data_IF_089393264743
#
_entry.id   IF_089393264743
#
_cell.length_a   1.000
_cell.length_b   1.000
_cell.length_c   1.000
_cell.angle_alpha   90.00
_cell.angle_beta   90.00
_cell.angle_gamma   90.00
#
_symmetry.space_group_name_H-M   'P 1'
#
loop_
_entity.id
_entity.type
_entity.pdbx_description
1 polymer ?
#
# COMPACT_ATOMS: atom_id res chain seq x y z
N UNK A 1 19.63 30.47 24.36
CA UNK A 1 21.25 30.11 25.04
C UNK A 1 21.27 28.72 26.02
N UNK A 2 19.68 28.60 26.33
CA UNK A 2 19.63 27.46 26.91
C UNK A 2 19.26 26.06 26.71
N UNK A 3 19.39 25.53 25.72
CA UNK A 3 19.52 24.46 24.64
C UNK A 3 21.08 23.70 24.51
N UNK A 4 22.13 24.45 24.76
CA UNK A 4 23.08 24.03 24.69
C UNK A 4 23.91 23.17 25.79
N UNK A 5 23.13 23.54 27.06
CA UNK A 5 24.11 22.86 28.54
C UNK A 5 23.59 21.97 28.62
N UNK A 6 22.78 20.72 28.27
CA UNK A 6 22.88 19.46 27.90
C UNK A 6 23.43 18.50 27.30
N UNK A 7 24.30 18.95 26.86
CA UNK A 7 25.59 18.01 25.91
C UNK A 7 27.05 17.70 26.97
N UNK A 8 26.35 18.09 28.34
CA UNK A 8 27.89 17.32 29.23
C UNK A 8 27.41 16.82 30.04
N UNK A 9 26.70 16.24 30.75
CA UNK A 9 25.77 15.64 31.63
C UNK A 9 27.12 14.26 31.70
N UNK A 10 27.44 14.08 32.80
CA UNK A 10 28.75 13.01 33.05
C UNK A 10 28.11 11.35 32.91
N UNK A 11 26.84 11.09 32.50
CA UNK A 11 26.23 9.83 32.22
C UNK A 11 25.97 9.25 30.97
N UNK A 12 26.14 10.28 29.72
CA UNK A 12 25.52 9.76 28.66
C UNK A 12 26.59 8.97 27.84
N UNK A 13 26.09 7.94 27.24
CA UNK A 13 26.95 6.77 25.68
C UNK A 13 26.68 8.67 24.56
N UNK A 14 28.10 9.26 24.47
CA UNK A 14 28.41 9.88 23.42
C UNK A 14 27.81 9.64 21.95
N UNK A 15 26.61 9.68 21.52
CA UNK A 15 26.12 9.50 20.47
C UNK A 15 27.18 9.90 19.71
N UNK A 16 28.13 9.74 19.25
CA UNK A 16 29.16 10.13 18.23
C UNK A 16 28.48 10.45 17.12
N UNK A 17 28.45 11.28 16.26
CA UNK A 17 28.01 11.55 15.33
C UNK A 17 28.72 10.59 13.85
N UNK A 18 28.61 9.79 12.50
CA UNK A 18 29.07 9.40 11.78
C UNK A 18 29.13 10.19 10.76
N UNK A 19 30.61 9.86 9.62
CA UNK A 19 30.27 10.56 8.31
C UNK A 19 29.53 10.06 7.66
N UNK A 20 28.69 10.99 6.82
CA UNK A 20 27.70 10.22 5.94
C UNK A 20 28.10 10.62 4.57
N UNK A 21 28.28 9.97 3.79
CA UNK A 21 28.87 9.81 2.18
C UNK A 21 27.95 9.35 1.00
N UNK A 22 28.16 10.54 0.18
CA UNK A 22 27.26 10.28 -0.69
C UNK A 22 27.21 9.42 -1.62
N UNK A 23 26.40 8.40 -1.12
CA UNK A 23 26.78 6.97 -2.46
C UNK A 23 25.61 6.78 -3.17
N UNK A 24 26.11 6.64 -4.37
CA UNK A 24 25.37 6.57 -5.92
C UNK A 24 24.24 5.45 -5.70
N UNK A 25 24.11 3.99 -4.84
CA UNK A 25 23.12 3.20 -4.99
C UNK A 25 22.43 3.23 -3.76
N UNK A 26 22.71 4.33 -3.05
CA UNK A 26 21.11 4.90 -2.13
C UNK A 26 20.67 6.34 -2.45
N UNK A 27 19.38 6.09 -2.81
CA UNK A 27 18.95 7.68 -3.32
C UNK A 27 18.71 8.63 -2.91
N UNK A 28 18.85 8.57 -1.26
CA UNK A 28 18.65 9.84 -0.60
C UNK A 28 19.93 10.14 0.26
N UNK A 29 21.15 9.41 0.16
CA UNK A 29 22.38 9.51 0.79
C UNK A 29 22.85 10.91 0.53
N UNK A 30 23.04 11.49 -0.84
CA UNK A 30 23.37 12.92 -1.11
C UNK A 30 22.78 13.94 -0.09
N UNK A 31 21.28 13.61 -0.03
CA UNK A 31 20.82 14.39 1.31
C UNK A 31 20.92 14.33 2.73
N UNK A 32 20.91 13.20 3.08
CA UNK A 32 21.55 12.83 4.14
C UNK A 32 23.35 13.44 4.83
N UNK A 33 24.02 12.97 3.63
CA UNK A 33 25.26 13.82 4.08
C UNK A 33 24.98 15.67 3.85
N UNK A 34 24.62 16.09 3.19
CA UNK A 34 23.85 17.54 2.65
C UNK A 34 23.52 18.15 4.24
N UNK A 35 22.18 17.30 4.83
CA UNK A 35 21.99 17.80 6.40
C UNK A 35 22.77 17.46 6.92
N UNK A 36 23.65 16.22 7.44
CA UNK A 36 24.92 15.84 8.13
C UNK A 36 25.74 17.19 8.00
N UNK A 37 26.48 17.88 6.84
CA UNK A 37 27.36 18.37 7.27
C UNK A 37 26.75 19.87 7.68
N UNK A 38 26.09 20.42 7.45
CA UNK A 38 25.12 21.91 7.42
C UNK A 38 24.82 21.18 9.04
N UNK A 39 24.80 20.43 9.78
CA UNK A 39 24.49 20.32 11.22
C UNK A 39 25.52 20.08 12.36
N UNK A 40 26.73 19.36 11.37
CA UNK A 40 28.24 19.55 11.90
C UNK A 40 29.14 21.01 11.79
N UNK A 41 28.42 21.72 11.06
CA UNK A 41 29.64 22.55 10.94
C UNK A 41 29.77 23.50 12.10
N UNK A 42 29.17 23.95 13.02
CA UNK A 42 29.71 24.77 14.67
C UNK A 42 30.69 23.35 14.89
N UNK A 43 30.81 22.67 14.92
CA UNK A 43 31.89 21.53 15.52
C UNK A 43 33.04 21.79 14.67
N UNK A 44 32.46 21.45 13.95
CA UNK A 44 33.80 21.42 12.61
C UNK A 44 34.80 22.57 12.65
N UNK A 45 33.63 24.14 12.76
CA UNK A 45 34.40 25.49 13.04
C UNK A 45 35.09 25.73 14.25
N UNK A 46 34.03 24.80 15.35
CA UNK A 46 35.35 24.85 16.70
C UNK A 46 36.28 24.39 16.90
N UNK A 47 36.52 23.28 16.15
CA UNK A 47 37.77 22.32 15.95
C UNK A 47 38.63 23.02 14.99
N UNK A 48 38.05 23.72 14.26
CA UNK A 48 39.61 24.67 13.57
C UNK A 48 39.92 25.96 14.14
N UNK A 49 39.23 26.02 15.43
CA UNK A 49 39.44 27.57 16.05
C UNK A 49 40.36 26.95 17.20
N UNK A 50 40.38 25.28 17.56
CA UNK A 50 41.72 24.90 18.83
C UNK A 50 42.09 25.76 18.34
N UNK A 51 43.24 26.38 19.85
CA UNK A 51 44.39 26.80 19.76
C UNK A 51 45.34 25.67 19.79
N UNK A 52 44.95 24.56 20.49
CA UNK A 52 45.93 23.41 20.73
C UNK A 52 45.88 22.31 19.44
N UNK A 53 45.64 22.74 18.41
CA UNK A 53 45.57 21.43 17.24
C UNK A 53 47.27 22.74 16.47
N UNK A 54 47.89 21.89 15.08
CA UNK A 54 48.45 22.49 14.69
C UNK A 54 48.30 23.54 13.37
N UNK A 55 48.86 24.56 13.48
CA UNK A 55 48.38 25.44 12.29
C UNK A 55 48.17 24.91 10.89
N UNK A 56 49.37 23.98 10.64
CA UNK A 56 49.05 23.44 9.30
C UNK A 56 47.43 22.42 9.03
N UNK A 57 47.15 21.82 10.31
CA UNK A 57 45.76 21.59 10.51
C UNK A 57 45.22 22.15 10.72
N UNK A 58 44.55 23.45 11.08
CA UNK A 58 43.59 24.52 11.29
C UNK A 58 43.43 24.96 10.22
N UNK A 59 44.44 24.99 9.42
CA UNK A 59 44.18 25.92 8.15
C UNK A 59 43.36 24.86 7.30
N UNK A 60 44.20 23.58 7.39
CA UNK A 60 43.57 22.94 6.29
C UNK A 60 42.28 22.60 6.57
N UNK A 61 41.80 22.66 7.69
CA UNK A 61 40.41 22.35 8.32
C UNK A 61 39.42 23.39 7.70
N UNK A 62 39.74 24.80 8.05
CA UNK A 62 39.11 26.28 7.60
C UNK A 62 38.95 26.04 6.04
N UNK A 63 40.35 25.85 5.28
CA UNK A 63 40.03 26.24 4.11
C UNK A 63 39.18 24.97 3.28
N UNK A 64 38.62 23.61 4.08
CA UNK A 64 37.85 22.92 3.29
C UNK A 64 36.08 23.32 4.04
N UNK A 65 36.19 24.17 4.87
CA UNK A 65 35.18 24.62 5.62
C UNK A 65 33.77 25.24 4.69
N UNK A 66 32.83 24.70 4.49
CA UNK A 66 31.74 25.79 3.40
C UNK A 66 31.65 27.30 4.21
N UNK A 67 31.66 28.40 2.70
CA UNK A 67 31.48 29.21 2.94
C UNK A 67 29.69 29.65 3.31
N UNK A 68 29.58 30.77 3.83
CA UNK A 68 28.57 31.41 4.20
C UNK A 68 27.74 31.57 2.49
N UNK A 69 28.26 31.80 1.71
CA UNK A 69 27.27 31.66 0.41
C UNK A 69 27.22 30.12 0.05
N UNK A 70 28.23 29.07 0.59
CA UNK A 70 28.17 27.72 -0.26
C UNK A 70 26.98 27.19 0.74
N UNK A 71 26.85 27.57 2.30
CA UNK A 71 26.41 26.92 3.37
C UNK A 71 24.57 27.09 3.09
N UNK A 72 24.57 28.54 2.36
CA UNK A 72 23.17 28.88 1.59
C UNK A 72 22.70 28.04 0.42
N UNK A 73 23.74 27.90 -0.05
CA UNK A 73 23.50 26.85 -1.23
C UNK A 73 23.12 25.52 -1.01
N UNK A 74 23.64 24.91 0.26
CA UNK A 74 23.43 23.56 0.57
C UNK A 74 22.29 23.61 1.42
N UNK A 75 21.73 24.40 1.84
CA UNK A 75 20.39 24.95 2.79
C UNK A 75 18.91 24.77 1.57
N UNK A 76 19.32 25.20 0.69
CA UNK A 76 18.50 25.85 -0.57
C UNK A 76 18.35 24.19 -1.69
N UNK A 77 19.39 23.44 -1.35
CA UNK A 77 19.48 22.18 -2.13
C UNK A 77 18.90 21.35 -1.27
N UNK A 78 19.11 21.38 -0.08
CA UNK A 78 17.93 20.54 0.88
C UNK A 78 16.94 20.76 0.84
N UNK A 79 16.21 21.54 0.46
CA UNK A 79 14.91 22.27 0.79
C UNK A 79 14.24 21.83 -0.68
N UNK A 80 15.59 21.59 -1.56
CA UNK A 80 14.98 20.98 -3.38
C UNK A 80 14.35 19.42 -3.03
N UNK A 81 15.96 18.81 -2.44
CA UNK A 81 16.06 16.99 -2.31
C UNK A 81 14.66 16.59 -1.05
N UNK A 82 14.28 17.30 -0.27
CA UNK A 82 13.41 16.73 0.90
C UNK A 82 11.98 16.38 0.20
N UNK A 83 11.96 17.06 -0.34
CA UNK A 83 10.15 16.47 -0.52
C UNK A 83 10.61 14.58 -1.82
N UNK A 84 11.91 14.62 -2.09
CA UNK A 84 12.10 13.32 -2.38
C UNK A 84 12.29 12.16 -1.82
N UNK A 85 13.02 12.70 -0.67
CA UNK A 85 12.90 11.89 0.22
C UNK A 85 11.88 10.96 1.23
N UNK A 86 11.04 11.93 1.16
CA UNK A 86 9.79 12.43 1.95
C UNK A 86 8.81 11.18 0.39
N UNK A 87 9.10 11.28 -0.89
CA UNK A 87 8.10 10.53 -1.70
C UNK A 87 8.86 8.59 -1.50
N UNK A 88 10.15 9.10 -1.48
CA UNK A 88 10.89 7.87 -1.50
C UNK A 88 10.36 6.61 -0.10
N UNK A 89 10.07 7.46 1.06
CA UNK A 89 9.36 6.77 2.62
C UNK A 89 8.68 6.24 1.95
N UNK A 90 7.45 7.35 1.65
CA UNK A 90 5.82 6.94 1.24
C UNK A 90 5.67 5.87 0.33
N UNK A 91 6.64 5.71 -0.97
CA UNK A 91 6.36 4.70 -2.09
C UNK A 91 7.27 3.40 -1.59
N UNK A 92 8.29 3.28 -0.82
CA UNK A 92 8.89 2.07 -0.35
C UNK A 92 8.53 1.69 1.56
N UNK A 93 6.87 2.03 1.58
CA UNK A 93 6.46 1.66 3.02
C UNK A 93 6.06 0.03 2.27
N UNK A 94 5.94 -0.80 3.82
CA UNK A 94 5.79 -2.13 3.35
C UNK A 94 4.29 -2.28 4.47
N UNK A 95 3.93 -1.45 5.69
CA UNK A 95 2.59 -1.99 6.02
C UNK A 95 1.18 -1.17 5.53
N UNK A 96 1.87 -0.50 4.21
CA UNK A 96 0.23 -0.27 3.50
C UNK A 96 0.52 -0.12 2.71
N UNK A 97 -0.62 -0.25 1.71
CA UNK A 97 -0.96 -0.06 -0.28
C UNK A 97 0.17 0.62 -0.45
N UNK A 98 0.96 0.83 -1.65
CA UNK A 98 2.06 1.96 -2.04
C UNK A 98 1.44 2.35 -3.39
N UNK A 99 1.46 1.10 -4.57
CA UNK A 99 0.84 1.36 -5.65
C UNK A 99 0.09 2.63 -5.81
N UNK A 100 -1.05 2.90 -5.36
CA UNK A 100 -1.88 4.05 -5.18
C UNK A 100 -1.51 5.29 -4.56
N UNK A 101 -0.63 5.12 -4.16
CA UNK A 101 0.17 6.26 -4.15
C UNK A 101 1.52 7.02 -4.93
N UNK A 102 1.70 6.36 -5.99
CA UNK A 102 2.38 6.14 -6.92
C UNK A 102 2.38 7.69 -7.88
N UNK A 103 1.22 7.84 -8.53
CA UNK A 103 0.24 8.58 -9.50
C UNK A 103 0.22 10.22 -8.37
N UNK A 104 0.01 10.03 -7.09
CA UNK A 104 -0.39 10.89 -6.40
C UNK A 104 0.61 11.82 -5.87
N UNK A 105 1.87 11.00 -6.04
CA UNK A 105 3.43 11.67 -5.48
C UNK A 105 3.76 12.03 -6.57
N UNK A 106 3.83 11.72 -8.01
CA UNK A 106 4.32 11.94 -8.35
C UNK A 106 3.82 13.59 -8.95
N UNK A 107 2.48 13.62 -8.93
CA UNK A 107 1.70 14.66 -9.01
C UNK A 107 2.03 16.09 -8.11
N UNK A 108 2.15 15.41 -6.82
CA UNK A 108 2.87 16.69 -5.73
C UNK A 108 4.32 16.99 -5.90
N UNK A 109 5.03 15.68 -6.64
CA UNK A 109 6.25 16.26 -6.60
C UNK A 109 6.70 17.21 -7.68
N UNK A 110 5.87 17.47 -8.83
CA UNK A 110 5.57 18.29 -10.27
C UNK A 110 5.14 19.52 -9.37
N UNK A 111 4.12 19.36 -8.51
CA UNK A 111 3.77 21.15 -7.67
C UNK A 111 4.56 21.85 -6.96
N UNK A 112 5.33 20.22 -6.73
CA UNK A 112 6.16 21.31 -5.69
C UNK A 112 7.43 21.72 -6.45
N UNK A 113 7.68 21.34 -7.39
CA UNK A 113 9.03 21.50 -8.10
C UNK A 113 8.74 22.80 -8.65
N UNK A 114 7.37 22.72 -9.08
CA UNK A 114 7.20 24.25 -10.10
C UNK A 114 7.02 25.54 -9.23
N UNK A 115 6.85 25.07 -7.84
CA UNK A 115 6.76 26.19 -6.68
C UNK A 115 8.18 26.84 -6.13
N UNK A 116 9.24 26.05 -6.56
CA UNK A 116 11.04 26.78 -6.06
C UNK A 116 11.29 27.18 -7.14
N UNK A 117 11.26 28.65 -7.06
CA UNK A 117 11.15 29.88 -7.44
C UNK A 117 12.50 30.34 -6.69
N UNK A 118 12.85 30.66 -5.27
CA UNK A 118 13.65 31.41 -5.00
C UNK A 118 15.18 32.22 -5.06
N UNK A 119 16.14 30.93 -5.81
CA UNK A 119 17.07 31.19 -5.81
C UNK A 119 17.79 31.01 -7.94
N UNK A 120 18.75 31.46 -8.20
CA UNK A 120 18.80 30.90 -9.95
C UNK A 120 18.97 29.51 -9.62
N UNK A 121 19.66 28.99 -9.27
CA UNK A 121 20.36 27.73 -8.78
C UNK A 121 19.33 26.69 -8.38
N UNK A 122 18.29 27.19 -7.16
CA UNK A 122 17.24 26.10 -7.35
C UNK A 122 16.43 26.03 -8.19
N UNK A 123 16.12 27.03 -8.87
CA UNK A 123 15.45 27.28 -10.27
C UNK A 123 15.57 26.48 -11.53
N UNK A 124 17.14 26.28 -11.59
CA UNK A 124 18.00 25.35 -12.41
C UNK A 124 17.82 23.72 -11.86
N UNK A 125 18.24 24.06 -10.63
CA UNK A 125 17.67 22.39 -10.46
C UNK A 125 16.80 21.83 -10.15
N UNK A 126 15.63 22.30 -9.58
CA UNK A 126 13.97 22.04 -9.55
C UNK A 126 13.90 22.05 -11.35
N UNK A 127 14.06 22.53 -11.93
CA UNK A 127 13.38 22.22 -13.69
C UNK A 127 14.12 21.30 -13.71
N UNK A 128 15.48 21.14 -13.99
CA UNK A 128 16.31 19.39 -14.33
C UNK A 128 15.36 18.63 -13.66
N UNK A 129 15.33 18.34 -12.33
CA UNK A 129 15.23 17.52 -11.48
C UNK A 129 13.42 16.95 -11.93
N UNK A 130 12.44 18.06 -12.29
CA UNK A 130 10.62 17.95 -12.71
C UNK A 130 11.32 17.44 -14.41
N UNK A 131 12.22 17.70 -15.53
CA UNK A 131 12.70 17.46 -16.78
C UNK A 131 13.28 16.12 -16.36
N UNK A 132 14.03 15.42 -15.83
CA UNK A 132 14.35 13.87 -15.64
C UNK A 132 13.53 13.20 -14.83
N UNK A 133 12.35 13.56 -14.01
CA UNK A 133 11.39 12.45 -13.00
C UNK A 133 10.28 12.21 -14.21
N UNK A 134 9.70 13.63 -14.87
CA UNK A 134 8.76 13.01 -15.80
C UNK A 134 9.12 12.56 -17.29
N UNK A 135 10.97 12.53 -17.68
CA UNK A 135 11.41 11.57 -18.47
C UNK A 135 11.19 10.05 -18.23
N UNK A 136 11.55 9.66 -17.18
CA UNK A 136 11.72 8.39 -16.37
C UNK A 136 10.05 7.71 -16.16
N UNK A 137 9.09 8.65 -16.49
CA UNK A 137 7.79 8.16 -15.68
C UNK A 137 6.86 7.76 -16.47
N UNK A 138 7.71 7.75 -17.88
CA UNK A 138 6.71 7.47 -19.00
C UNK A 138 5.89 5.82 -19.43
N UNK A 139 6.53 5.21 -18.41
CA UNK A 139 7.02 4.10 -18.92
C UNK A 139 5.59 3.05 -18.57
N UNK A 140 4.56 2.63 -19.14
CA UNK A 140 3.34 1.81 -18.48
C UNK A 140 2.42 2.27 -17.43
N UNK A 141 1.59 3.31 -17.36
CA UNK A 141 1.35 4.13 -16.00
C UNK A 141 -0.27 2.90 -15.78
N UNK A 142 -0.70 1.97 -16.23
CA UNK A 142 -1.63 1.39 -16.14
C UNK A 142 -2.44 0.89 -14.91
N UNK A 143 -1.44 0.49 -13.93
CA UNK A 143 -1.21 -0.66 -12.70
C UNK A 143 -1.09 0.46 -11.70
N UNK A 144 -0.19 1.81 -11.85
CA UNK A 144 -0.60 3.52 -11.02
C UNK A 144 -1.98 3.66 -11.12
N UNK A 145 -2.27 3.84 -12.57
CA UNK A 145 -3.72 4.05 -12.77
C UNK A 145 -4.94 3.65 -11.72
N UNK A 146 -5.01 2.27 -12.36
CA UNK A 146 -6.08 1.70 -11.37
C UNK A 146 -5.88 1.09 -9.92
N UNK A 147 -4.37 1.21 -9.68
CA UNK A 147 -4.75 1.06 -8.22
C UNK A 147 -4.94 2.34 -7.08
N UNK A 148 -4.91 3.43 -8.36
CA UNK A 148 -5.19 4.90 -7.86
C UNK A 148 -6.53 5.17 -7.69
N UNK A 149 -7.39 4.39 -9.12
CA UNK A 149 -8.94 4.23 -8.81
C UNK A 149 -9.31 3.27 -7.96
N UNK A 150 -8.66 2.61 -7.48
CA UNK A 150 -9.49 1.22 -6.36
C UNK A 150 -9.40 1.93 -5.40
N UNK A 151 -8.65 3.35 -5.25
CA UNK A 151 -8.49 3.84 -3.97
C UNK A 151 -9.95 5.19 -3.44
N UNK A 152 -10.25 4.84 -2.56
CA UNK A 152 -11.51 5.94 -2.32
C UNK A 152 -11.47 7.17 -2.12
N UNK A 153 -10.00 7.34 -1.81
CA UNK A 153 -9.37 8.80 -1.48
C UNK A 153 -9.05 9.11 -2.25
N UNK A 154 -8.28 8.96 -3.64
CA UNK A 154 -8.22 9.13 -5.03
C UNK A 154 -9.14 8.81 -6.33
N UNK A 155 -10.16 8.20 -6.39
CA UNK A 155 -10.80 7.37 -7.40
C UNK A 155 -11.16 8.84 -8.58
N UNK A 156 -11.18 9.73 -8.04
CA UNK A 156 -11.57 10.67 -8.64
C UNK A 156 -10.69 11.22 -9.75
N UNK A 157 -9.19 10.79 -9.41
CA UNK A 157 -8.49 11.47 -10.07
C UNK A 157 -7.96 13.08 -10.43
N UNK A 158 -8.76 13.90 -9.32
CA UNK A 158 -8.44 15.08 -9.84
C UNK A 158 -7.41 15.91 -10.12
N UNK A 159 -6.03 14.88 -10.00
CA UNK A 159 -4.74 15.75 -10.38
C UNK A 159 -4.60 15.59 -12.16
N UNK A 160 -5.64 14.60 -12.69
CA UNK A 160 -4.98 14.13 -13.93
C UNK A 160 -6.27 15.22 -14.96
N UNK A 161 -5.82 15.81 -16.28
CA UNK A 161 -6.87 15.59 -16.85
C UNK A 161 -7.84 15.26 -17.53
N UNK A 162 -9.03 15.51 -17.62
CA UNK A 162 -10.17 15.15 -18.39
C UNK A 162 -10.47 13.98 -18.97
N UNK A 163 -9.56 13.37 -20.09
CA UNK A 163 -9.52 12.89 -20.94
C UNK A 163 -8.53 11.73 -20.63
N UNK A 164 -7.79 12.17 -19.25
CA UNK A 164 -6.79 10.56 -19.20
C UNK A 164 -7.98 9.91 -18.04
N UNK A 165 -8.66 11.08 -17.17
CA UNK A 165 -10.08 10.65 -15.80
C UNK A 165 -10.90 9.32 -16.60
N UNK A 166 -11.31 9.73 -18.05
CA UNK A 166 -12.37 9.18 -18.77
C UNK A 166 -11.53 7.80 -19.59
N UNK A 167 -10.24 7.82 -19.62
CA UNK A 167 -9.38 7.01 -20.21
C UNK A 167 -9.14 5.63 -19.07
N UNK A 168 -8.96 6.20 -17.90
CA UNK A 168 -9.04 5.36 -16.69
C UNK A 168 -10.32 4.76 -16.16
N UNK A 169 -11.16 5.00 -16.29
CA UNK A 169 -12.81 4.74 -16.02
C UNK A 169 -12.89 3.58 -17.13
N UNK A 170 -12.54 4.16 -18.73
CA UNK A 170 -12.77 2.98 -19.17
C UNK A 170 -12.16 1.86 -19.19
N UNK A 171 -10.60 1.79 -18.65
CA UNK A 171 -9.65 0.39 -18.29
C UNK A 171 -10.36 0.16 -16.91
N UNK A 172 -10.83 0.90 -15.81
CA UNK A 172 -11.17 -0.03 -14.84
C UNK A 172 -12.73 -0.84 -15.49
N UNK A 173 -13.33 -0.20 -16.35
CA UNK A 173 -14.49 -1.14 -16.14
C UNK A 173 -14.29 -2.33 -17.38
N UNK A 174 -13.14 -2.09 -18.00
CA UNK A 174 -12.44 -3.55 -19.23
C UNK A 174 -12.03 -4.64 -18.33
N UNK A 175 -11.19 -3.92 -17.29
CA UNK A 175 -10.87 -4.64 -16.57
C UNK A 175 -11.56 -5.38 -16.02
N UNK A 176 -12.96 -5.27 -15.04
CA UNK A 176 -13.56 -5.91 -14.47
C UNK A 176 -14.62 -6.87 -15.19
N UNK A 177 -15.02 -6.48 -16.74
CA UNK A 177 -15.39 -7.51 -17.64
C UNK A 177 -14.56 -8.49 -17.58
N UNK A 178 -13.16 -8.03 -18.22
CA UNK A 178 -12.33 -9.57 -18.05
C UNK A 178 -12.65 -10.35 -16.96
N UNK A 179 -12.83 -9.97 -15.86
CA UNK A 179 -12.80 -11.01 -14.72
C UNK A 179 -14.23 -11.71 -14.67
N UNK A 180 -14.93 -11.93 -15.33
CA UNK A 180 -16.46 -12.16 -16.02
C UNK A 180 -16.27 -13.60 -15.98
N UNK A 181 -15.34 -12.96 -17.45
CA UNK A 181 -14.82 -13.78 -18.66
C UNK A 181 -14.03 -15.01 -17.72
N UNK A 182 -13.07 -14.67 -17.33
CA UNK A 182 -11.91 -15.84 -16.53
C UNK A 182 -12.25 -16.71 -15.59
N UNK A 183 -13.50 -15.97 -14.72
CA UNK A 183 -14.11 -16.76 -13.70
C UNK A 183 -15.19 -17.99 -14.51
N UNK A 184 -16.13 -17.38 -15.19
CA UNK A 184 -16.92 -18.01 -16.20
C UNK A 184 -16.17 -19.25 -17.10
N UNK A 185 -14.43 -19.20 -17.70
CA UNK A 185 -14.14 -19.70 -18.32
C UNK A 185 -13.44 -21.19 -17.40
N UNK A 186 -12.43 -20.83 -16.19
CA UNK A 186 -12.76 -21.19 -15.13
C UNK A 186 -13.88 -22.09 -14.49
N UNK A 187 -15.03 -21.80 -14.46
CA UNK A 187 -15.78 -22.47 -14.41
C UNK A 187 -16.36 -24.06 -15.07
N UNK A 188 -15.89 -23.75 -16.15
CA UNK A 188 -16.36 -24.41 -17.72
C UNK A 188 -15.13 -25.59 -18.04
N UNK A 189 -14.13 -24.99 -17.53
CA UNK A 189 -12.91 -26.13 -17.08
C UNK A 189 -13.08 -26.91 -16.64
N UNK A 190 -13.35 -26.42 -14.97
CA UNK A 190 -13.56 -27.07 -13.73
C UNK A 190 -15.03 -28.39 -14.21
N UNK A 191 -15.88 -27.88 -14.74
CA UNK A 191 -16.96 -28.57 -15.30
C UNK A 191 -16.82 -29.97 -16.69
N UNK A 192 -15.80 -28.96 -17.50
CA UNK A 192 -15.12 -30.34 -18.28
C UNK A 192 -14.36 -31.49 -17.45
N UNK A 193 -13.67 -30.91 -16.72
CA UNK A 193 -12.73 -32.01 -15.95
C UNK A 193 -14.00 -32.95 -15.22
N UNK A 194 -14.95 -32.62 -14.38
CA UNK A 194 -16.04 -33.04 -13.78
C UNK A 194 -17.21 -33.84 -14.54
N UNK A 195 -16.72 -33.76 -15.80
CA UNK A 195 -17.71 -34.89 -17.07
C UNK A 195 -16.71 -35.99 -17.71
N UNK A 196 -15.48 -35.77 -17.27
CA UNK A 196 -14.92 -36.92 -17.94
C UNK A 196 -13.86 -37.75 -16.77
N UNK A 197 -14.56 -38.68 -16.60
CA UNK A 197 -13.95 -40.03 -16.00
C UNK A 197 -13.11 -40.25 -14.35
N UNK A 198 -13.50 -40.75 -13.74
CA UNK A 198 -12.46 -42.12 -13.39
C UNK A 198 -11.27 -41.46 -12.56
N UNK A 199 -11.43 -41.51 -11.03
CA UNK A 199 -10.04 -41.92 -9.62
C UNK A 199 -8.90 -41.86 -10.48
N UNK A 200 -8.08 -40.96 -9.99
CA UNK A 200 -6.80 -40.69 -9.54
C UNK A 200 -6.53 -39.38 -8.66
N UNK A 201 -5.97 -39.12 -7.99
CA UNK A 201 -5.17 -38.62 -6.91
C UNK A 201 -4.31 -37.17 -7.51
N UNK A 202 -5.46 -36.10 -6.80
CA UNK A 202 -4.74 -34.71 -6.81
C UNK A 202 -4.83 -33.96 -5.39
N UNK A 203 -3.17 -33.42 -5.32
CA UNK A 203 -3.20 -32.70 -3.67
C UNK A 203 -3.86 -31.82 -3.79
N UNK A 204 -4.21 -31.13 -2.16
CA UNK A 204 -5.05 -30.60 -1.51
C UNK A 204 -4.15 -29.10 -1.09
N UNK A 205 -4.00 -28.33 -2.09
CA UNK A 205 -3.43 -26.97 -1.47
C UNK A 205 -3.81 -25.67 -2.36
N UNK A 206 -4.75 -25.57 -3.41
CA UNK A 206 -5.72 -24.40 -3.76
C UNK A 206 -6.78 -24.20 -4.07
N UNK A 207 -7.58 -23.94 -2.56
CA UNK A 207 -9.54 -23.89 -3.07
C UNK A 207 -9.18 -22.23 -2.07
N UNK A 208 -9.77 -21.36 -2.89
CA UNK A 208 -10.59 -20.17 -2.58
C UNK A 208 -11.66 -20.60 -1.38
N UNK A 209 -11.94 -19.77 -0.72
CA UNK A 209 -13.03 -19.92 0.15
C UNK A 209 -14.75 -19.85 -0.45
N UNK A 210 -15.32 -20.48 -0.30
CA UNK A 210 -16.78 -20.71 -0.73
C UNK A 210 -17.50 -19.73 -0.28
N UNK A 211 -18.40 -18.95 -0.77
CA UNK A 211 -19.95 -18.68 -0.46
C UNK A 211 -20.06 -19.45 0.82
N UNK A 212 -20.77 -18.63 1.86
CA UNK A 212 -21.37 -19.92 2.79
C UNK A 212 -22.75 -20.62 1.71
N UNK A 213 -22.53 -22.09 1.81
CA UNK A 213 -23.77 -22.48 2.13
C UNK A 213 -24.82 -22.78 2.82
N UNK A 214 -26.05 -22.31 2.48
CA UNK A 214 -27.18 -22.49 3.30
C UNK A 214 -27.39 -24.28 3.98
N UNK A 215 -27.14 -24.21 5.14
CA UNK A 215 -27.25 -25.64 5.98
C UNK A 215 -28.63 -25.87 6.41
N UNK A 216 -29.47 -26.05 5.80
CA UNK A 216 -30.65 -26.60 5.83
C UNK A 216 -30.43 -28.10 6.95
N UNK A 217 -31.52 -27.91 8.74
CA UNK A 217 -32.14 -28.99 9.03
C UNK A 217 -30.68 -29.68 10.18
N UNK A 218 -31.51 -30.26 11.61
CA UNK A 218 -32.63 -30.51 12.19
C UNK A 218 -32.34 -30.56 13.50
N UNK A 219 -33.20 -29.74 14.28
CA UNK A 219 -33.70 -30.37 15.65
C UNK A 219 -32.80 -31.19 16.52
N UNK A 220 -33.37 -30.97 18.35
CA UNK A 220 -34.50 -30.95 18.82
C UNK A 220 -34.09 -30.85 20.52
N UNK A 221 -34.69 -29.65 21.52
CA UNK A 221 -35.22 -30.58 22.75
C UNK A 221 -36.22 -29.79 23.29
N UNK A 222 -37.40 -30.08 23.54
CA UNK A 222 -38.56 -29.57 23.89
C UNK A 222 -37.54 -29.40 25.85
N UNK A 223 -38.77 -28.82 26.33
CA UNK A 223 -39.63 -28.74 28.05
C UNK A 223 -40.20 -27.46 28.07
N UNK A 224 -41.62 -28.34 28.78
CA UNK A 224 -42.87 -27.51 29.05
C UNK A 224 -42.91 -26.59 29.94
N UNK A 225 -43.64 -25.85 30.12
CA UNK A 225 -44.30 -25.53 31.65
C UNK A 225 -46.15 -24.50 31.51
N UNK A 226 -46.91 -25.03 31.98
CA UNK A 226 -48.45 -24.80 31.73
C UNK A 226 -49.10 -23.32 32.07
N UNK A 227 -49.96 -22.82 31.46
CA UNK A 227 -51.21 -23.00 31.97
C UNK A 227 -52.34 -22.25 30.85
N UNK A 228 -53.90 -23.01 31.71
CA UNK A 228 -55.04 -22.55 30.52
C UNK A 228 -55.30 -21.23 30.50
N UNK A 229 -56.28 -21.02 29.53
CA UNK A 229 -57.73 -20.73 29.88
C UNK A 229 -58.20 -20.65 28.26
N UNK A 230 -59.37 -21.54 28.05
CA UNK A 230 -60.50 -21.85 27.08
C UNK A 230 -61.26 -20.83 26.02
N UNK A 231 -61.11 -20.28 25.16
CA UNK A 231 -62.23 -19.33 24.32
C UNK A 231 -62.48 -20.64 22.88
N UNK A 232 -63.87 -20.82 23.13
CA UNK A 232 -64.39 -21.26 21.82
C UNK A 232 -64.15 -20.55 20.72
N UNK A 233 -63.22 -20.60 19.31
CA UNK A 233 -64.11 -20.61 17.89
C UNK A 233 -63.36 -21.57 17.34
N UNK A 234 -63.93 -21.84 16.14
CA UNK A 234 -63.62 -23.45 15.36
C UNK A 234 -61.83 -23.13 14.96
N UNK A 235 -60.60 -24.53 15.67
CA UNK A 235 -59.63 -24.15 14.90
C UNK A 235 -59.40 -23.49 13.05
N UNK A 236 -58.89 -22.32 13.07
CA UNK A 236 -58.46 -22.35 11.53
C UNK A 236 -57.34 -22.58 12.03
N UNK A 237 -57.04 -23.33 10.64
CA UNK A 237 -55.30 -24.37 10.98
C UNK A 237 -54.62 -23.53 10.90
N UNK A 238 -53.75 -22.68 11.87
CA UNK A 238 -52.69 -21.95 11.87
C UNK A 238 -51.46 -22.16 10.75
N UNK A 239 -51.82 -21.55 9.67
CA UNK A 239 -51.17 -21.97 8.42
C UNK A 239 -50.03 -21.49 8.99
N UNK A 240 -48.73 -22.12 8.73
CA UNK A 240 -47.54 -21.85 8.94
C UNK A 240 -46.73 -20.92 7.87
N UNK A 241 -45.79 -20.04 8.32
CA UNK A 241 -45.12 -18.30 7.88
C UNK A 241 -44.78 -19.01 6.71
N UNK A 242 -43.53 -20.31 6.69
CA UNK A 242 -43.59 -21.26 5.38
C UNK A 242 -44.48 -21.44 4.01
N UNK A 243 -45.60 -22.06 4.91
CA UNK A 243 -47.20 -22.31 3.66
C UNK A 243 -47.31 -20.65 3.24
N UNK A 244 -47.24 -19.44 3.54
CA UNK A 244 -47.76 -18.17 3.39
C UNK A 244 -46.75 -17.66 2.52
N UNK A 245 -45.16 -17.52 2.94
CA UNK A 245 -44.57 -17.38 1.79
C UNK A 245 -44.43 -18.51 0.44
N UNK A 246 -44.65 -19.58 0.62
CA UNK A 246 -44.74 -20.58 -0.55
C UNK A 246 -45.87 -19.82 -1.51
N UNK A 247 -47.34 -19.30 -0.76
CA UNK A 247 -48.42 -18.83 -1.21
C UNK A 247 -47.97 -17.55 -1.88
N UNK A 248 -47.50 -16.98 -1.32
CA UNK A 248 -47.16 -15.67 -1.92
C UNK A 248 -45.92 -15.80 -2.90
N UNK A 249 -45.08 -16.81 -3.07
CA UNK A 249 -43.98 -16.98 -4.32
C UNK A 249 -44.57 -16.50 -5.76
N UNK A 250 -45.71 -16.55 -6.11
CA UNK A 250 -46.67 -16.31 -7.55
C UNK A 250 -46.95 -15.11 -7.61
N UNK A 251 -47.21 -13.99 -6.42
CA UNK A 251 -47.93 -12.58 -6.57
C UNK A 251 -46.10 -12.02 -6.35
N UNK A 252 -45.18 -12.77 -5.76
CA UNK A 252 -43.70 -11.99 -5.58
C UNK A 252 -42.81 -12.49 -6.66
N UNK A 253 -43.12 -12.50 -7.47
CA UNK A 253 -42.20 -13.65 -8.67
C UNK A 253 -42.96 -11.99 -9.82
N UNK A 254 -41.79 -11.29 -9.15
CA UNK A 254 -40.92 -10.68 -9.96
C UNK A 254 -39.65 -11.35 -10.86
N UNK A 255 -40.34 -11.25 -12.62
CA UNK A 255 -40.08 -12.27 -13.04
C UNK A 255 -38.48 -11.35 -13.30
N UNK A 256 -36.92 -12.22 -12.40
CA UNK A 256 -35.87 -11.74 -12.85
C UNK A 256 -35.12 -11.93 -14.29
N UNK A 257 -35.69 -10.80 -14.59
CA UNK A 257 -35.02 -10.34 -15.51
C UNK A 257 -33.43 -10.61 -15.93
N UNK A 258 -32.71 -11.71 -16.09
CA UNK A 258 -31.46 -11.71 -15.39
C UNK A 258 -30.57 -10.62 -16.31
N UNK A 259 -30.31 -9.82 -15.57
CA UNK A 259 -29.62 -9.06 -15.86
C UNK A 259 -28.39 -8.95 -16.37
N UNK A 260 -27.61 -8.43 -17.91
CA UNK A 260 -26.49 -8.81 -18.61
C UNK A 260 -25.23 -8.36 -17.33
N UNK A 261 -24.46 -9.09 -17.42
CA UNK A 261 -23.31 -9.22 -16.98
C UNK A 261 -22.49 -7.95 -16.26
N UNK A 262 -22.55 -7.37 -18.16
CA UNK A 262 -22.04 -5.67 -18.04
C UNK A 262 -23.08 -4.92 -17.80
N UNK A 263 -23.95 -5.36 -17.29
CA UNK A 263 -25.25 -3.58 -16.54
C UNK A 263 -24.85 -4.09 -15.26
N UNK A 264 -24.74 -5.46 -14.91
CA UNK A 264 -24.09 -5.55 -13.48
C UNK A 264 -22.57 -4.70 -12.83
N UNK A 265 -21.63 -4.93 -13.87
CA UNK A 265 -20.56 -4.19 -13.70
C UNK A 265 -20.17 -2.95 -13.35
N UNK A 266 -21.11 -2.62 -14.79
CA UNK A 266 -21.47 -0.74 -15.13
C UNK A 266 -22.33 -0.68 -13.77
N UNK A 267 -23.39 -1.24 -13.22
CA UNK A 267 -23.57 -0.64 -11.79
C UNK A 267 -22.57 -0.52 -10.69
N UNK A 268 -22.10 -1.65 -10.40
CA UNK A 268 -21.42 -1.63 -9.63
C UNK A 268 -20.18 -0.62 -9.46
N UNK A 269 -19.40 -0.31 -10.76
CA UNK A 269 -18.53 0.46 -10.75
C UNK A 269 -18.83 2.35 -10.72
N UNK A 270 -20.25 2.71 -10.82
CA UNK A 270 -20.78 3.63 -10.84
C UNK A 270 -21.60 4.31 -9.80
N UNK A 271 -21.45 3.12 -8.59
CA UNK A 271 -22.21 2.94 -7.23
C UNK A 271 -20.53 2.95 -6.54
N UNK A 272 -19.44 2.59 -7.00
CA UNK A 272 -18.09 2.80 -6.24
C UNK A 272 -17.35 4.40 -6.34
N UNK A 273 -17.73 4.41 -7.76
CA UNK A 273 -17.61 5.75 -8.29
C UNK A 273 -18.09 6.79 -7.58
N UNK A 274 -19.33 6.85 -7.25
CA UNK A 274 -20.23 7.56 -6.38
C UNK A 274 -19.93 7.62 -5.09
N UNK A 275 -19.62 6.55 -4.71
CA UNK A 275 -19.23 6.33 -2.76
C UNK A 275 -18.31 7.21 -2.24
N UNK A 276 -18.65 7.79 -0.77
CA UNK A 276 -17.82 8.64 -0.17
C UNK A 276 -17.49 7.74 0.93
N UNK A 277 -16.14 7.91 1.43
CA UNK A 277 -15.72 7.38 3.15
C UNK A 277 -16.60 7.98 4.08
N UNK A 278 -17.17 6.71 4.80
CA UNK A 278 -17.93 7.33 5.86
C UNK A 278 -16.69 7.58 7.05
N UNK A 279 -17.71 8.51 8.19
CA UNK A 279 -16.67 8.94 8.75
C UNK A 279 -16.16 7.55 9.31
N UNK A 280 -16.34 6.47 10.07
CA UNK A 280 -15.68 5.05 10.69
C UNK A 280 -14.88 4.85 9.65
N UNK A 281 -14.86 4.57 8.36
CA UNK A 281 -13.96 4.46 7.23
C UNK A 281 -12.80 5.17 7.45
N UNK A 282 -12.77 6.57 7.80
CA UNK A 282 -11.55 7.18 8.33
C UNK A 282 -10.04 6.45 9.10
N UNK A 283 -10.71 5.73 10.00
CA UNK A 283 -9.43 4.62 10.39
C UNK A 283 -8.98 3.20 9.85
N UNK A 284 -9.65 2.80 9.11
CA UNK A 284 -9.21 1.75 8.03
C UNK A 284 -8.01 1.97 7.49
N UNK A 285 -7.34 1.16 7.08
CA UNK A 285 -6.60 0.89 6.31
C UNK A 285 -7.22 0.92 5.43
N UNK A 286 -6.63 0.64 3.62
CA UNK A 286 -7.18 0.98 2.50
C UNK A 286 -7.45 -0.92 2.15
N UNK A 287 -7.05 -1.91 2.44
CA UNK A 287 -7.35 -2.84 2.54
C UNK A 287 -8.58 -3.42 3.36
N UNK A 288 -8.29 -2.82 4.22
CA UNK A 288 -9.38 -2.78 5.53
C UNK A 288 -10.37 -2.43 5.10
N UNK A 289 -10.60 -1.46 4.36
CA UNK A 289 -11.78 -0.93 3.60
C UNK A 289 -12.75 -1.74 2.50
N UNK A 290 -12.07 -2.00 1.89
CA UNK A 290 -12.30 -3.20 0.85
C UNK A 290 -12.69 -4.47 1.15
N UNK A 291 -12.08 -5.01 2.31
CA UNK A 291 -12.73 -6.05 3.18
C UNK A 291 -14.23 -5.37 3.56
N UNK A 292 -14.10 -4.66 4.06
CA UNK A 292 -15.57 -4.32 4.57
C UNK A 292 -16.79 -3.99 3.71
N UNK A 293 -16.45 -3.79 2.42
CA UNK A 293 -16.99 -3.27 1.26
C UNK A 293 -16.85 -4.39 0.32
N UNK A 294 -16.66 -5.15 0.33
CA UNK A 294 -16.44 -6.86 -0.40
C UNK A 294 -17.86 -7.26 -0.69
N UNK A 295 -19.15 -7.22 0.15
CA UNK A 295 -20.57 -7.58 -0.54
C UNK A 295 -21.09 -6.49 -1.36
N UNK A 296 -20.59 -5.25 -0.92
CA UNK A 296 -21.03 -4.09 -2.01
C UNK A 296 -20.64 -4.37 -3.57
N UNK A 297 -19.15 -4.68 -3.05
CA UNK A 297 -18.15 -4.07 -4.60
C UNK A 297 -17.39 -5.96 -4.48
N UNK A 298 -17.73 -6.97 -5.26
CA UNK A 298 -17.42 -8.03 -5.19
C UNK A 298 -16.40 -8.11 -6.38
N UNK A 299 -16.22 -7.50 -7.11
CA UNK A 299 -15.42 -7.52 -8.65
C UNK A 299 -14.10 -6.81 -8.15
N UNK A 300 -14.82 -5.47 -8.23
CA UNK A 300 -14.13 -3.85 -7.40
C UNK A 300 -13.16 -4.65 -6.57
N UNK A 301 -13.71 -5.25 -5.21
CA UNK A 301 -12.67 -5.85 -4.45
C UNK A 301 -11.61 -6.91 -4.86
N UNK A 302 -11.98 -7.57 -5.70
CA UNK A 302 -10.74 -8.75 -6.33
C UNK A 302 -9.51 -8.07 -7.10
N UNK A 303 -10.00 -6.91 -7.64
CA UNK A 303 -9.21 -5.93 -8.63
C UNK A 303 -8.30 -5.53 -7.41
N UNK A 304 -9.04 -4.55 -6.79
CA UNK A 304 -8.36 -3.87 -5.28
C UNK A 304 -7.39 -4.93 -4.82
N UNK A 305 -7.24 -5.84 -4.35
CA UNK A 305 -6.84 -6.90 -3.57
C UNK A 305 -5.57 -7.09 -4.78
N UNK A 306 -5.65 -7.10 -5.97
CA UNK A 306 -4.95 -7.28 -6.77
C UNK A 306 -3.76 -6.44 -7.03
N UNK A 307 -4.21 -5.36 -7.55
CA UNK A 307 -3.59 -4.00 -7.84
C UNK A 307 -3.29 -3.27 -6.84
N UNK A 308 -3.57 -2.78 -6.06
CA UNK A 308 -3.35 -2.25 -4.24
C UNK A 308 -1.96 -3.61 -3.68
N UNK A 309 -1.71 -4.56 -3.27
CA UNK A 309 -1.44 -5.50 -2.64
C UNK A 309 0.38 -4.96 -3.74
N UNK A 310 0.18 -5.03 -4.87
CA UNK A 310 1.69 -4.60 -5.82
C UNK A 310 2.63 -3.42 -5.04
N UNK A 311 3.72 -4.09 -4.54
CA UNK A 311 4.77 -2.90 -4.10
C UNK A 311 4.91 -1.59 -5.14
N UNK A 312 5.13 -0.66 -4.58
CA UNK A 312 5.86 0.65 -5.54
C UNK A 312 7.06 0.53 -5.85
N UNK A 313 7.77 -0.28 -5.57
CA UNK A 313 9.17 -0.21 -5.32
C UNK A 313 9.50 -1.69 -4.89
N UNK A 314 11.30 -1.66 -5.29
CA UNK A 314 11.68 -3.44 -4.88
C UNK A 314 12.55 -3.27 -3.38
N UNK A 315 12.36 -2.00 -2.81
CA UNK A 315 13.35 -1.83 -1.25
C UNK A 315 12.54 -3.17 -0.54
N UNK A 316 11.65 -3.56 -0.58
CA UNK A 316 11.12 -4.83 0.26
C UNK A 316 12.29 -5.83 0.17
N UNK A 317 12.34 -6.24 -1.52
CA UNK A 317 13.01 -7.34 -1.98
C UNK A 317 14.63 -6.91 -1.56
N UNK A 318 15.06 -5.95 -1.47
CA UNK A 318 16.05 -5.35 -1.22
C UNK A 318 16.68 -5.88 0.26
N UNK A 319 15.80 -5.24 0.80
CA UNK A 319 15.58 -5.75 2.59
C UNK A 319 16.23 -7.36 3.18
N UNK A 320 15.33 -8.10 1.98
CA UNK A 320 15.49 -9.32 2.19
C UNK A 320 17.02 -10.00 2.04
N UNK A 321 17.63 -9.39 0.94
CA UNK A 321 18.46 -9.62 0.32
C UNK A 321 19.76 -9.17 1.30
N UNK A 322 19.71 -7.97 1.56
CA UNK A 322 20.53 -7.64 2.90
C UNK A 322 20.09 -8.25 4.29
N UNK A 323 19.19 -8.64 4.23
CA UNK A 323 19.18 -9.88 5.41
C UNK A 323 19.87 -11.53 5.00
N UNK A 324 19.60 -11.88 3.32
CA UNK A 324 20.44 -13.06 3.37
C UNK A 324 22.17 -12.57 3.43
N UNK A 325 22.31 -11.58 2.41
CA UNK A 325 24.04 -11.29 2.59
C UNK A 325 24.39 -11.38 4.41
N UNK A 326 23.48 -11.00 5.13
CA UNK A 326 23.86 -10.97 6.63
C UNK A 326 23.94 -12.88 7.51
N UNK A 327 23.14 -13.46 6.52
CA UNK A 327 22.97 -14.99 6.85
C UNK A 327 24.31 -15.45 5.90
N UNK A 328 24.45 -15.09 4.88
CA UNK A 328 25.28 -15.90 3.95
C UNK A 328 26.76 -15.09 3.76
N UNK A 329 27.07 -15.21 4.88
CA UNK A 329 28.79 -14.56 5.16
C UNK A 329 29.61 -15.47 5.07
N UNK A 330 31.07 -14.98 4.19
CA UNK A 330 32.31 -15.80 4.12
C UNK A 330 32.91 -16.46 5.12
N UNK A 331 32.02 -16.58 6.61
CA UNK A 331 32.39 -17.08 7.40
C UNK A 331 31.55 -18.27 7.73
N UNK A 332 30.23 -17.97 7.18
CA UNK A 332 29.10 -18.61 7.15
C UNK A 332 28.48 -19.61 5.69
N UNK A 333 29.61 -20.11 4.62
CA UNK A 333 30.10 -20.63 3.69
C UNK A 333 29.13 -22.02 3.43
N UNK A 334 29.37 -22.66 4.56
CA UNK A 334 28.40 -24.10 4.56
C UNK A 334 27.00 -24.38 4.35
N UNK A 335 26.25 -23.05 5.02
CA UNK A 335 24.77 -23.29 4.71
C UNK A 335 24.29 -23.74 3.15
N UNK A 336 23.36 -24.77 3.48
CA UNK A 336 22.92 -25.05 2.41
C UNK A 336 21.37 -24.18 1.89
N UNK A 337 21.43 -24.04 0.49
CA UNK A 337 20.73 -22.52 0.14
C UNK A 337 19.31 -23.12 0.82
N UNK A 338 18.50 -24.54 0.80
CA UNK A 338 17.23 -24.49 1.28
C UNK A 338 17.33 -24.03 2.91
N UNK A 339 18.17 -24.12 3.46
CA UNK A 339 18.11 -23.79 5.20
C UNK A 339 17.98 -22.18 5.14
N UNK A 340 18.86 -21.36 4.28
CA UNK A 340 19.25 -20.25 4.17
C UNK A 340 17.48 -19.30 4.00
N UNK A 341 17.02 -20.53 2.83
CA UNK A 341 15.41 -19.98 2.19
C UNK A 341 14.34 -19.85 3.39
N UNK A 342 14.59 -20.97 3.67
CA UNK A 342 13.89 -21.23 5.44
C UNK A 342 13.67 -20.14 6.70
N UNK A 343 15.41 -19.61 6.72
CA UNK A 343 15.56 -19.33 7.30
C UNK A 343 15.03 -17.79 7.44
N UNK A 344 14.97 -16.92 6.04
CA UNK A 344 14.67 -15.50 5.61
C UNK A 344 13.29 -15.74 5.77
N UNK A 345 12.78 -16.69 5.25
CA UNK A 345 11.15 -16.79 5.48
C UNK A 345 10.99 -16.84 6.94
N UNK A 346 11.36 -17.76 7.92
CA UNK A 346 11.16 -17.81 8.99
C UNK A 346 10.69 -15.85 9.98
N UNK A 347 12.18 -15.10 9.64
CA UNK A 347 12.55 -14.33 9.98
C UNK A 347 11.72 -12.97 9.47
N UNK A 348 11.07 -13.22 8.65
CA UNK A 348 10.59 -12.86 7.33
C UNK A 348 8.73 -11.98 7.94
N UNK A 349 8.41 -13.28 8.65
CA UNK A 349 7.24 -13.48 8.88
C UNK A 349 7.17 -13.93 10.40
N UNK A 350 7.95 -13.63 11.46
CA UNK A 350 8.20 -13.68 13.17
C UNK A 350 6.77 -13.15 13.33
N UNK A 351 6.87 -11.89 13.12
CA UNK A 351 5.68 -11.57 13.53
C UNK A 351 4.27 -11.59 13.17
N UNK A 352 3.74 -12.15 12.22
CA UNK A 352 2.54 -12.72 11.93
C UNK A 352 2.64 -14.62 12.52
N UNK A 353 3.43 -15.06 13.01
CA UNK A 353 3.02 -16.34 13.38
C UNK A 353 3.34 -16.51 15.32
N UNK A 354 4.62 -15.50 15.51
CA UNK A 354 5.34 -15.52 17.24
C UNK A 354 4.76 -14.56 17.84
N UNK A 355 3.93 -13.10 17.62
CA UNK A 355 3.20 -12.53 18.12
C UNK A 355 1.55 -12.68 18.49
N UNK A 356 1.61 -13.12 19.87
CA UNK A 356 0.43 -13.80 20.56
C UNK A 356 0.52 -11.98 21.28
#
# INVERSE_FOLDING_TARGET
MEKQISIFSHDEKVIGHKLMADVPTRWNSSLDMLERILEQMPAIMAVASDTKLSKSLSENVRSSCLSFDEQSVVENLIEVLTPFKRATIILCAENCPTMNKVLVTLAKLKMTLQKFNTTPVVKRVAAKMEEELFKRAKSDEEIPLLAAMLSPDTKSLNFLPDSERLAAHQLLMTKALSMVDKNRNLLLDIKKEKTTDGIDQISSSDLPPSLPNEVKDVECVQKEFLHESESECSPAKKLKCSDLEEWLDDVYFVSEERESPTVVIEREVSMYLGSKKSPEDLNLSLLEWWKKHQYMFPRLSILAKKYLGIPASSVPSERVFSLAGNLVNKKRSRMKPALVDSLIFLEMNMDLYWNE
#
